data_IF_918928815175
#
_entry.id   IF_918928815175
#
_cell.length_a   1.000
_cell.length_b   1.000
_cell.length_c   1.000
_cell.angle_alpha   90.00
_cell.angle_beta   90.00
_cell.angle_gamma   90.00
#
_symmetry.space_group_name_H-M   'P 1'
#
loop_
_entity.id
_entity.type
_entity.pdbx_description
1 polymer ?
#
# COMPACT_ATOMS: atom_id res chain seq x y z
N UNK A 1 20.70 5.68 5.28
CA UNK A 1 21.14 6.21 3.96
C UNK A 1 20.09 4.80 2.73
N UNK A 2 19.94 5.01 2.30
CA UNK A 2 19.20 4.52 0.90
C UNK A 2 20.39 3.32 0.70
N UNK A 3 19.60 1.81 0.56
CA UNK A 3 20.50 0.69 0.14
C UNK A 3 21.07 0.94 -1.38
N UNK A 4 19.66 1.13 -2.15
CA UNK A 4 19.78 1.13 -3.55
C UNK A 4 19.08 2.42 -4.49
N UNK A 5 19.79 2.69 -5.34
CA UNK A 5 19.32 3.80 -6.61
C UNK A 5 18.78 3.58 -7.66
N UNK A 6 17.67 4.20 -8.06
CA UNK A 6 17.22 3.97 -9.50
C UNK A 6 17.63 5.31 -10.16
N UNK A 7 18.09 5.61 -11.45
CA UNK A 7 17.70 6.78 -12.26
C UNK A 7 17.47 6.77 -13.91
N UNK A 8 16.10 7.96 -14.43
CA UNK A 8 16.66 7.54 -15.51
C UNK A 8 16.48 9.34 -16.02
N UNK A 9 16.48 9.73 -17.18
CA UNK A 9 15.73 11.35 -17.62
C UNK A 9 15.00 12.14 -16.44
N UNK A 10 13.85 11.52 -15.97
CA UNK A 10 12.89 11.77 -15.57
C UNK A 10 12.92 12.04 -14.17
N UNK A 11 13.40 10.93 -13.55
CA UNK A 11 13.61 10.79 -12.03
C UNK A 11 14.55 9.83 -11.64
N UNK A 12 15.02 10.56 -10.51
CA UNK A 12 16.12 9.27 -9.39
C UNK A 12 15.39 9.35 -8.15
N UNK A 13 15.54 7.73 -7.74
CA UNK A 13 14.50 7.05 -6.80
C UNK A 13 15.64 6.37 -5.40
N UNK A 14 15.01 6.54 -4.08
CA UNK A 14 15.94 5.78 -3.58
C UNK A 14 14.82 4.55 -2.58
N UNK A 15 15.76 3.76 -2.30
CA UNK A 15 14.84 2.62 -1.96
C UNK A 15 15.87 1.94 -0.60
N UNK A 16 15.48 1.66 0.33
CA UNK A 16 16.01 0.68 1.46
C UNK A 16 15.64 -0.52 1.40
N UNK A 17 17.00 -1.01 2.06
CA UNK A 17 17.15 -2.44 2.24
C UNK A 17 15.68 -3.07 3.49
N UNK A 18 15.47 -2.19 4.20
CA UNK A 18 14.65 -2.45 5.42
C UNK A 18 13.05 -2.16 4.64
N UNK A 19 12.45 -3.32 4.70
CA UNK A 19 10.92 -3.12 4.66
C UNK A 19 11.17 -3.23 2.61
N UNK A 20 12.29 -2.99 1.94
CA UNK A 20 12.40 -2.83 0.67
C UNK A 20 11.13 -1.23 0.34
N UNK A 21 11.55 -0.68 0.94
CA UNK A 21 10.87 0.23 1.27
C UNK A 21 10.80 1.66 0.25
N UNK A 22 10.12 2.01 -0.80
CA UNK A 22 10.87 3.07 -1.42
C UNK A 22 10.66 4.35 -0.76
N UNK A 23 11.68 5.57 -0.66
CA UNK A 23 12.11 6.14 0.11
C UNK A 23 12.22 7.70 -0.49
N UNK A 24 11.95 7.75 -1.70
CA UNK A 24 12.00 8.95 -2.37
C UNK A 24 11.52 8.42 -3.93
N UNK A 25 11.48 9.63 -4.56
CA UNK A 25 10.92 10.01 -5.92
C UNK A 25 11.27 11.44 -6.36
N UNK A 26 12.63 11.72 -6.60
CA UNK A 26 12.78 12.90 -7.09
C UNK A 26 12.38 13.27 -8.19
N UNK A 27 11.77 14.20 -9.15
CA UNK A 27 11.51 14.65 -10.26
C UNK A 27 12.30 15.63 -10.79
N UNK A 28 13.13 15.16 -11.82
CA UNK A 28 14.19 16.14 -12.60
C UNK A 28 13.59 16.91 -13.20
N UNK A 29 12.45 17.04 -13.88
CA UNK A 29 11.78 17.87 -14.87
C UNK A 29 10.81 19.03 -13.88
N UNK A 30 10.52 18.41 -12.86
CA UNK A 30 9.62 19.74 -12.11
C UNK A 30 10.47 20.14 -10.57
N UNK A 31 11.77 19.34 -10.81
CA UNK A 31 12.44 19.68 -9.79
C UNK A 31 11.68 19.93 -8.49
N UNK A 32 10.78 18.25 -7.92
CA UNK A 32 9.85 18.42 -6.98
C UNK A 32 10.21 16.99 -6.48
N UNK A 33 9.91 16.39 -5.25
CA UNK A 33 9.93 15.81 -4.60
C UNK A 33 8.49 15.34 -4.23
N UNK A 34 7.98 13.93 -5.18
CA UNK A 34 6.73 13.30 -5.46
C UNK A 34 6.44 12.53 -3.86
N UNK A 35 7.56 11.65 -3.38
CA UNK A 35 7.04 11.07 -2.56
C UNK A 35 7.13 11.34 -1.01
N UNK A 36 6.34 11.24 -0.46
CA UNK A 36 6.56 11.76 1.23
C UNK A 36 7.54 11.53 2.22
N UNK A 37 8.50 12.38 2.71
CA UNK A 37 9.94 12.15 3.19
C UNK A 37 9.44 12.09 4.44
N UNK A 38 10.23 10.71 4.83
CA UNK A 38 9.39 10.42 6.20
C UNK A 38 9.99 11.22 7.38
N UNK A 39 8.88 12.03 8.19
CA UNK A 39 9.39 12.89 9.04
C UNK A 39 8.82 12.56 10.35
N UNK A 40 9.48 12.47 11.39
CA UNK A 40 9.52 12.49 12.90
C UNK A 40 8.59 13.34 13.57
N UNK A 41 7.48 12.34 14.10
CA UNK A 41 6.32 13.60 14.96
C UNK A 41 5.29 13.22 13.96
N UNK A 42 5.12 12.68 12.43
CA UNK A 42 3.97 13.09 11.23
C UNK A 42 3.87 11.72 11.05
N UNK A 43 4.95 11.16 9.70
CA UNK A 43 4.82 9.77 9.83
C UNK A 43 6.37 9.47 9.53
N UNK A 44 6.55 8.32 10.15
CA UNK A 44 8.28 7.86 9.92
C UNK A 44 8.43 7.37 8.33
N UNK A 45 7.39 7.07 7.90
CA UNK A 45 7.92 6.49 6.80
C UNK A 45 7.73 6.94 5.06
N UNK A 46 7.38 6.42 4.34
CA UNK A 46 7.48 7.16 2.96
C UNK A 46 6.46 5.50 2.09
N UNK A 47 6.76 4.52 1.97
CA UNK A 47 5.81 3.99 1.25
C UNK A 47 6.25 2.58 1.65
N UNK A 48 5.69 2.23 2.63
CA UNK A 48 5.88 1.03 3.54
C UNK A 48 5.01 -0.31 2.49
N UNK A 49 5.56 -1.43 2.76
CA UNK A 49 4.99 -2.95 2.10
C UNK A 49 4.60 -3.43 3.57
N UNK A 50 3.34 -3.47 3.06
CA UNK A 50 2.60 -4.23 4.19
C UNK A 50 2.35 -5.82 4.16
N UNK A 51 2.22 -6.66 4.77
CA UNK A 51 2.62 -8.37 4.61
C UNK A 51 2.77 -8.89 6.31
N UNK A 52 2.10 -10.15 6.51
CA UNK A 52 1.35 -10.74 6.57
C UNK A 52 -0.21 -10.26 6.35
N UNK A 53 -0.64 -9.01 7.10
CA UNK A 53 -1.79 -8.84 7.31
C UNK A 53 -1.59 -7.24 6.99
N UNK A 54 -3.02 -6.41 6.41
CA UNK A 54 -2.76 -5.27 6.45
C UNK A 54 -4.01 -4.81 7.39
N UNK A 55 -3.82 -3.49 7.92
CA UNK A 55 -4.69 -2.80 9.28
C UNK A 55 -4.57 -2.88 10.32
N UNK A 56 -4.95 -2.56 11.18
CA UNK A 56 -5.04 -2.94 12.42
C UNK A 56 -5.82 -4.23 13.04
N UNK A 57 -5.37 -5.14 13.81
CA UNK A 57 -6.00 -6.48 14.28
C UNK A 57 -6.29 -6.32 15.72
N UNK A 58 -7.79 -6.40 15.72
CA UNK A 58 -8.19 -6.24 17.09
C UNK A 58 -8.08 -6.38 18.62
N UNK A 59 -7.68 -7.55 17.63
CA UNK A 59 -6.61 -9.41 18.78
C UNK A 59 -5.35 -9.40 19.07
N UNK A 60 -4.35 -8.25 17.98
CA UNK A 60 -2.99 -8.21 18.13
C UNK A 60 -2.70 -9.98 17.33
N UNK A 61 -3.56 -10.20 16.68
CA UNK A 61 -2.95 -11.26 16.06
C UNK A 61 -4.28 -12.10 15.12
N UNK A 62 -3.82 -13.34 15.06
CA UNK A 62 -4.62 -14.25 14.50
C UNK A 62 -4.91 -15.12 14.38
N UNK A 63 -6.29 -16.03 14.70
CA UNK A 63 -6.15 -17.42 14.95
C UNK A 63 -6.50 -18.07 13.41
N UNK A 64 -6.02 -19.38 13.60
CA UNK A 64 -5.94 -20.99 12.69
C UNK A 64 -6.56 -21.79 13.52
N UNK A 65 -7.23 -22.05 13.77
CA UNK A 65 -8.28 -23.27 14.81
C UNK A 65 -7.71 -22.38 15.97
N UNK A 66 -7.33 -23.59 16.81
CA UNK A 66 -6.65 -23.33 18.11
C UNK A 66 -5.81 -22.67 18.16
N UNK A 67 -4.50 -22.35 17.08
CA UNK A 67 -3.18 -21.65 17.18
C UNK A 67 -3.27 -20.27 17.09
N UNK A 68 -2.97 -19.51 17.96
CA UNK A 68 -2.92 -17.96 17.91
C UNK A 68 -1.06 -17.67 17.38
N UNK A 69 -1.74 -16.84 16.36
CA UNK A 69 -0.56 -16.22 15.99
C UNK A 69 -0.50 -14.57 15.89
N UNK A 70 0.07 -14.35 16.95
CA UNK A 70 1.07 -12.90 17.30
C UNK A 70 1.15 -11.97 16.52
N UNK A 71 0.47 -10.92 15.68
CA UNK A 71 1.30 -10.23 14.66
C UNK A 71 1.23 -8.51 14.76
N UNK A 72 1.57 -7.79 14.69
CA UNK A 72 1.75 -6.19 14.65
C UNK A 72 0.37 -5.74 13.68
N UNK A 73 0.27 -4.76 13.66
CA UNK A 73 -0.70 -3.59 12.95
C UNK A 73 0.18 -4.24 11.79
N UNK A 74 -0.55 -3.79 10.51
CA UNK A 74 0.50 -4.32 8.96
C UNK A 74 1.25 -5.38 9.16
N UNK A 75 1.77 -6.08 9.69
CA UNK A 75 2.33 -6.97 9.88
C UNK A 75 3.94 -6.46 9.85
N UNK A 76 5.01 -7.25 9.37
CA UNK A 76 6.52 -7.73 9.77
C UNK A 76 7.11 -7.21 9.03
N UNK A 77 6.23 -7.24 7.72
CA UNK A 77 7.56 -7.19 6.41
C UNK A 77 7.73 -5.75 6.22
N UNK A 78 7.64 -4.89 6.58
CA UNK A 78 8.66 -3.88 6.59
C UNK A 78 9.72 -3.21 7.59
N UNK A 79 9.44 -4.43 8.48
CA UNK A 79 11.15 -4.52 9.40
C UNK A 79 11.76 -5.49 8.79
N UNK A 80 11.50 -6.39 7.68
CA UNK A 80 12.70 -6.93 7.06
C UNK A 80 13.61 -6.84 6.21
N UNK A 81 14.36 -7.39 6.22
CA UNK A 81 15.88 -6.90 5.09
C UNK A 81 15.79 -8.13 4.18
N UNK A 82 15.65 -6.89 2.57
CA UNK A 82 15.25 -7.17 1.59
C UNK A 82 16.80 -7.16 0.93
N UNK A 83 17.07 -8.42 0.02
CA UNK A 83 18.70 -8.77 -0.27
C UNK A 83 18.47 -8.25 -1.89
N UNK A 84 19.15 -7.94 -2.96
CA UNK A 84 19.00 -7.68 -4.41
C UNK A 84 19.20 -8.55 -4.97
N UNK A 85 17.67 -9.29 -5.86
CA UNK A 85 18.22 -10.19 -6.82
C UNK A 85 18.75 -9.60 -8.44
N UNK A 86 18.19 -8.85 -8.52
CA UNK A 86 19.15 -7.70 -9.97
C UNK A 86 18.69 -6.22 -9.84
N UNK A 87 19.51 -5.65 -10.91
CA UNK A 87 19.79 -4.14 -10.22
C UNK A 87 19.79 -3.45 -12.02
N UNK A 88 19.23 -2.65 -12.62
CA UNK A 88 19.56 -2.17 -13.84
C UNK A 88 19.57 -0.75 -13.34
N UNK A 89 20.00 0.22 -14.11
CA UNK A 89 20.05 1.84 -13.88
C UNK A 89 18.26 2.35 -13.19
N UNK A 90 17.54 1.88 -14.36
CA UNK A 90 15.47 2.05 -13.93
C UNK A 90 15.27 0.95 -13.34
N UNK A 91 15.42 -0.07 -13.39
CA UNK A 91 14.97 -1.24 -12.64
C UNK A 91 15.43 -1.95 -11.70
N UNK A 92 15.02 -2.71 -10.27
CA UNK A 92 15.38 -3.23 -8.89
C UNK A 92 14.81 -4.61 -9.00
N UNK A 93 14.96 -5.43 -8.90
CA UNK A 93 14.43 -6.96 -7.97
C UNK A 93 15.01 -7.09 -6.99
N UNK A 94 13.62 -7.20 -5.63
CA UNK A 94 14.36 -7.56 -4.60
C UNK A 94 13.62 -8.39 -3.68
N UNK A 95 14.08 -9.37 -2.56
CA UNK A 95 13.56 -10.39 -2.49
C UNK A 95 13.31 -10.27 -0.75
N UNK A 96 12.90 -10.55 -0.21
CA UNK A 96 12.80 -11.05 1.44
C UNK A 96 11.88 -12.43 1.63
N UNK A 97 12.41 -13.28 2.35
CA UNK A 97 12.03 -14.75 2.76
C UNK A 97 11.95 -14.99 3.98
N UNK A 98 11.28 -15.90 4.48
CA UNK A 98 10.89 -16.38 5.83
C UNK A 98 12.27 -16.88 6.74
N UNK A 99 12.59 -16.44 8.18
CA UNK A 99 13.32 -16.12 8.65
C UNK A 99 12.67 -16.94 10.09
N UNK A 100 13.89 -17.08 10.97
CA UNK A 100 13.51 -17.69 12.09
C UNK A 100 12.93 -16.81 13.04
N UNK A 101 13.15 -15.43 12.58
CA UNK A 101 12.04 -14.86 13.81
C UNK A 101 10.62 -14.85 13.34
N UNK A 102 10.42 -14.84 11.46
CA UNK A 102 9.44 -14.78 11.58
C UNK A 102 8.46 -16.11 11.39
N UNK A 103 9.37 -17.31 11.09
CA UNK A 103 8.53 -18.29 11.47
C UNK A 103 8.16 -18.41 12.84
N UNK A 104 8.83 -17.65 13.97
CA UNK A 104 8.04 -17.59 15.47
C UNK A 104 7.14 -17.14 15.32
N UNK A 105 6.52 -16.43 14.57
CA UNK A 105 4.85 -15.50 14.85
C UNK A 105 4.14 -15.69 13.05
N UNK A 106 4.59 -16.34 12.21
CA UNK A 106 4.03 -16.31 10.88
C UNK A 106 4.34 -17.83 10.71
N UNK A 107 3.95 -19.55 10.98
CA UNK A 107 5.14 -20.24 10.98
C UNK A 107 5.09 -20.88 9.46
N UNK A 108 4.87 -20.41 8.63
CA UNK A 108 4.73 -20.89 7.08
C UNK A 108 6.01 -19.99 6.26
N UNK A 109 6.59 -20.93 5.36
CA UNK A 109 8.00 -20.70 4.59
C UNK A 109 7.07 -19.32 3.12
N UNK A 110 6.77 -18.78 3.68
CA UNK A 110 6.77 -17.56 2.65
C UNK A 110 7.95 -16.72 1.81
N UNK A 111 7.94 -15.84 0.84
CA UNK A 111 8.88 -15.78 0.23
C UNK A 111 8.00 -14.26 -0.34
N UNK A 112 8.56 -13.12 -0.73
CA UNK A 112 8.21 -12.35 -1.64
C UNK A 112 9.36 -11.33 -2.29
N UNK A 113 8.93 -11.12 -3.58
CA UNK A 113 9.90 -10.50 -4.71
C UNK A 113 8.90 -9.10 -4.65
N UNK A 114 9.86 -8.04 -4.81
CA UNK A 114 9.59 -6.74 -5.30
C UNK A 114 10.07 -5.68 -6.77
N UNK A 115 10.16 -5.98 -7.53
CA UNK A 115 10.33 -5.19 -8.57
C UNK A 115 9.89 -3.86 -8.85
N UNK A 116 11.06 -3.17 -8.47
CA UNK A 116 10.62 -1.56 -9.11
C UNK A 116 11.15 -1.05 -10.49
N UNK A 117 10.34 -0.39 -11.22
CA UNK A 117 10.60 -0.22 -12.76
C UNK A 117 9.97 1.62 -12.80
N UNK A 118 11.08 2.18 -13.35
CA UNK A 118 11.49 3.32 -13.69
C UNK A 118 10.51 3.36 -15.04
N UNK A 119 9.60 4.08 -15.41
CA UNK A 119 9.33 5.09 -16.93
C UNK A 119 9.29 6.27 -17.06
N UNK A 120 9.27 7.01 -18.04
CA UNK A 120 9.62 8.34 -18.01
C UNK A 120 8.11 8.96 -17.54
N UNK A 121 7.33 8.35 -17.40
CA UNK A 121 6.07 9.30 -16.76
C UNK A 121 6.19 8.62 -14.73
N UNK A 122 6.69 8.12 -14.47
CA UNK A 122 7.11 7.60 -13.06
C UNK A 122 7.35 6.11 -12.79
N UNK A 123 6.73 5.49 -11.97
CA UNK A 123 7.07 4.10 -11.45
C UNK A 123 5.84 3.06 -11.21
N UNK A 124 6.35 1.62 -11.79
CA UNK A 124 5.50 0.23 -11.24
C UNK A 124 6.51 -0.13 -10.17
N UNK A 125 5.48 -0.84 -9.34
CA UNK A 125 5.66 -1.44 -8.40
C UNK A 125 4.99 -2.54 -7.97
N UNK A 126 5.68 -3.99 -8.87
CA UNK A 126 5.24 -5.29 -8.64
C UNK A 126 5.52 -6.28 -7.84
N UNK A 127 4.78 -6.48 -6.62
CA UNK A 127 4.82 -7.30 -6.27
C UNK A 127 4.41 -9.19 -6.14
N UNK A 128 5.14 -9.90 -5.46
CA UNK A 128 4.75 -11.27 -5.71
C UNK A 128 5.35 -12.02 -4.63
N UNK A 129 3.91 -12.88 -4.12
CA UNK A 129 4.03 -13.56 -2.90
C UNK A 129 3.97 -15.10 -3.31
N UNK A 130 5.30 -15.75 -2.56
CA UNK A 130 5.07 -17.06 -2.74
C UNK A 130 5.04 -18.18 -1.85
N UNK A 131 4.25 -19.09 -2.08
CA UNK A 131 4.04 -20.45 -1.12
C UNK A 131 5.14 -21.25 -1.21
N UNK A 132 6.41 -21.39 -0.27
CA UNK A 132 7.19 -22.24 -0.40
C UNK A 132 7.44 -23.17 0.50
N UNK A 133 6.42 -22.96 1.33
CA UNK A 133 6.17 -24.07 2.62
C UNK A 133 5.08 -25.31 1.53
N UNK A 134 4.83 -26.26 2.85
CA UNK A 134 3.90 -27.40 2.42
C UNK A 134 2.20 -27.58 2.56
N UNK A 135 2.46 -26.63 3.26
CA UNK A 135 0.93 -26.07 3.81
C UNK A 135 0.38 -24.88 2.93
N UNK A 136 -1.18 -24.77 2.55
CA UNK A 136 -1.29 -23.65 2.04
C UNK A 136 -1.10 -22.35 3.47
N UNK A 137 -1.05 -21.51 2.37
CA UNK A 137 -0.88 -20.30 4.04
C UNK A 137 -2.08 -19.27 3.28
N UNK A 138 -2.31 -17.90 4.64
CA UNK A 138 -3.30 -16.86 3.96
C UNK A 138 -2.60 -15.61 4.57
N UNK A 139 -2.90 -14.88 3.98
CA UNK A 139 -2.11 -13.27 4.03
C UNK A 139 -2.55 -12.03 3.01
N UNK A 140 -2.57 -11.41 3.48
CA UNK A 140 -3.16 -9.92 2.88
C UNK A 140 -1.87 -9.04 2.91
N UNK A 141 -1.69 -8.26 1.53
CA UNK A 141 -0.45 -8.04 0.85
C UNK A 141 -1.10 -5.91 0.87
N UNK A 142 -0.17 -5.31 1.12
CA UNK A 142 -0.19 -3.77 0.94
C UNK A 142 1.14 -3.00 0.36
N UNK A 143 1.19 -1.82 -0.69
CA UNK A 143 1.75 -0.86 -0.96
C UNK A 143 1.09 0.18 -0.18
N UNK A 144 1.81 0.87 0.73
CA UNK A 144 1.40 1.98 1.49
C UNK A 144 2.19 3.53 1.05
N UNK A 145 2.09 3.88 0.34
CA UNK A 145 2.83 4.78 -0.59
C UNK A 145 1.94 6.66 0.11
N UNK A 146 2.72 7.50 0.83
CA UNK A 146 2.51 8.57 0.77
C UNK A 146 3.14 9.58 -0.03
N UNK A 147 2.35 10.02 -0.58
CA UNK A 147 2.40 11.31 -1.84
C UNK A 147 2.81 12.81 -1.26
N UNK A 148 3.10 13.64 -1.18
CA UNK A 148 3.58 14.97 -1.30
C UNK A 148 2.15 15.92 -2.34
N UNK A 149 1.36 15.92 -1.72
CA UNK A 149 0.14 16.87 -2.36
C UNK A 149 -0.38 17.60 -1.04
N UNK A 150 -0.66 19.15 -1.87
CA UNK A 150 -1.32 19.95 -0.99
C UNK A 150 -2.45 19.81 -0.21
N UNK A 151 -2.88 19.20 0.21
CA UNK A 151 -4.72 18.72 0.57
C UNK A 151 -4.74 19.62 1.42
N UNK A 152 -4.10 20.14 2.44
CA UNK A 152 -4.38 21.15 3.36
C UNK A 152 -5.14 22.37 2.65
N UNK A 153 -4.73 22.72 1.26
CA UNK A 153 -5.67 23.37 0.50
C UNK A 153 -6.80 23.00 0.11
N UNK A 154 -7.77 23.58 -0.12
CA UNK A 154 -9.18 23.29 -0.68
C UNK A 154 -9.52 22.93 -2.06
N UNK A 155 -10.32 22.12 -2.51
CA UNK A 155 -10.43 21.50 -3.88
C UNK A 155 -9.61 20.59 -4.35
N UNK A 156 -8.53 19.88 -3.15
CA UNK A 156 -8.69 18.53 -4.50
C UNK A 156 -9.31 17.42 -3.87
N UNK A 157 -9.61 16.55 -5.11
CA UNK A 157 -9.84 15.25 -5.12
C UNK A 157 -9.36 14.29 -5.63
N UNK A 158 -9.89 12.79 -5.26
CA UNK A 158 -9.56 11.75 -5.54
C UNK A 158 -10.96 11.47 -7.12
N UNK A 159 -10.17 10.69 -8.17
CA UNK A 159 -11.09 10.30 -9.16
C UNK A 159 -11.35 8.88 -9.71
N UNK A 160 -11.98 8.48 -9.52
CA UNK A 160 -12.03 6.77 -9.89
C UNK A 160 -12.51 6.76 -11.15
N UNK A 161 -11.71 6.57 -11.89
CA UNK A 161 -11.81 6.92 -13.54
C UNK A 161 -12.87 5.61 -14.36
N UNK A 162 -12.40 4.56 -14.49
CA UNK A 162 -12.91 3.29 -14.76
C UNK A 162 -14.32 2.79 -14.91
N UNK A 163 -14.38 2.67 -13.45
CA UNK A 163 -16.25 2.31 -12.67
C UNK A 163 -16.21 2.84 -11.19
N UNK A 164 -17.05 2.96 -10.85
CA UNK A 164 -17.83 3.34 -9.66
C UNK A 164 -16.84 2.43 -8.68
N UNK A 165 -16.86 2.90 -7.22
CA UNK A 165 -16.26 2.26 -6.55
C UNK A 165 -17.14 2.08 -5.33
N UNK A 166 -17.42 0.95 -4.45
CA UNK A 166 -18.27 0.91 -2.92
C UNK A 166 -17.54 1.59 -1.85
N UNK A 167 -18.11 2.93 -1.33
CA UNK A 167 -17.42 3.55 -0.15
C UNK A 167 -17.82 4.98 -0.75
N UNK A 168 -17.60 6.26 0.32
CA UNK A 168 -16.30 5.82 1.43
C UNK A 168 -16.52 5.53 2.04
N UNK A 169 -15.63 4.42 2.74
CA UNK A 169 -15.86 3.62 3.92
C UNK A 169 -15.15 4.26 5.12
N UNK A 170 -15.31 4.87 6.37
CA UNK A 170 -14.80 5.62 7.14
C UNK A 170 -14.67 4.14 8.73
N UNK A 171 -13.13 4.74 8.83
CA UNK A 171 -13.00 3.68 10.33
C UNK A 171 -13.12 4.30 11.35
N UNK A 172 -13.30 3.92 12.22
CA UNK A 172 -13.97 4.00 13.85
C UNK A 172 -13.01 3.21 14.39
N UNK A 173 -12.04 4.23 15.17
CA UNK A 173 -11.43 3.27 16.39
C UNK A 173 -10.00 2.71 15.81
N UNK A 174 -9.77 2.61 14.41
CA UNK A 174 -8.95 2.19 13.52
C UNK A 174 -9.60 0.89 12.94
N UNK A 175 -10.99 0.73 12.91
CA UNK A 175 -11.91 -0.56 12.43
C UNK A 175 -13.04 0.22 11.45
N UNK A 176 -13.38 -0.76 10.62
CA UNK A 176 -13.83 -0.49 10.02
C UNK A 176 -15.34 -1.55 9.39
N UNK A 177 -16.41 -1.15 9.63
CA UNK A 177 -17.66 -1.72 9.48
C UNK A 177 -17.89 -0.91 8.04
N UNK A 178 -18.73 -2.41 7.24
CA UNK A 178 -19.25 -2.08 5.87
C UNK A 178 -20.97 -2.63 5.74
N UNK A 179 -21.59 -1.88 5.53
CA UNK A 179 -22.64 -1.93 5.28
C UNK A 179 -23.34 -2.82 4.35
N UNK A 180 -24.43 -3.46 4.24
CA UNK A 180 -24.89 -4.48 3.46
C UNK A 180 -25.16 -3.93 2.27
N UNK A 181 -25.56 -2.35 2.35
CA UNK A 181 -25.77 -1.65 0.91
C UNK A 181 -25.03 -0.41 0.68
N UNK A 182 -23.68 -0.86 0.45
CA UNK A 182 -22.72 0.03 0.37
C UNK A 182 -22.98 1.25 -0.44
N UNK A 183 -22.48 2.53 -0.50
CA UNK A 183 -22.57 3.65 -1.54
C UNK A 183 -21.40 3.57 -2.21
N UNK A 184 -21.72 3.69 -3.81
CA UNK A 184 -20.69 3.93 -4.87
C UNK A 184 -20.29 5.18 -4.93
N UNK A 185 -19.56 5.59 -5.57
CA UNK A 185 -18.97 7.09 -5.84
C UNK A 185 -17.44 6.39 -7.14
N UNK A 186 -18.15 8.10 -7.79
CA UNK A 186 -16.79 8.06 -8.41
C UNK A 186 -15.53 9.29 -8.37
N UNK A 187 -16.33 9.74 -7.24
CA UNK A 187 -15.01 11.01 -6.98
C UNK A 187 -15.17 11.21 -5.57
N UNK A 188 -14.11 11.23 -4.63
CA UNK A 188 -14.18 11.47 -3.45
C UNK A 188 -13.42 12.96 -2.87
N UNK A 189 -13.95 14.11 -2.40
CA UNK A 189 -13.11 15.38 -2.22
C UNK A 189 -12.07 15.43 -0.78
N UNK A 190 -10.93 15.70 -1.00
CA UNK A 190 -9.88 15.77 -0.22
C UNK A 190 -10.02 17.19 0.40
N UNK A 191 -10.38 16.91 1.63
CA UNK A 191 -10.61 17.78 2.83
C UNK A 191 -9.69 17.72 4.05
N UNK A 192 -9.08 19.12 4.75
CA UNK A 192 -8.10 19.07 6.06
C UNK A 192 -8.68 17.66 6.85
N UNK A 193 -10.07 17.73 6.85
CA UNK A 193 -10.57 16.92 8.33
C UNK A 193 -11.06 15.71 7.83
N UNK A 194 -11.02 15.14 6.40
CA UNK A 194 -11.75 14.16 5.67
C UNK A 194 -10.83 12.65 6.50
N UNK A 195 -9.91 13.12 7.28
CA UNK A 195 -8.78 11.81 7.92
C UNK A 195 -8.50 12.01 9.49
N UNK A 196 -9.57 13.00 9.77
CA UNK A 196 -9.52 13.02 11.21
C UNK A 196 -9.90 11.59 12.36
N UNK A 197 -10.74 10.55 11.19
CA UNK A 197 -11.32 9.31 12.26
C UNK A 197 -10.20 8.66 11.46
N UNK A 198 -9.36 8.73 11.00
CA UNK A 198 -7.92 7.85 10.79
C UNK A 198 -8.24 7.42 8.61
N UNK A 199 -8.17 6.33 8.22
CA UNK A 199 -8.07 5.64 7.17
C UNK A 199 -9.40 5.77 6.37
N UNK A 200 -10.07 6.35 5.12
CA UNK A 200 -10.98 6.14 4.49
C UNK A 200 -10.88 4.99 3.29
N UNK A 201 -11.25 3.89 3.26
CA UNK A 201 -11.66 2.97 2.51
C UNK A 201 -12.31 3.06 1.15
N UNK A 202 -12.68 2.32 0.34
CA UNK A 202 -13.25 1.64 -1.01
C UNK A 202 -12.46 0.52 -1.40
N UNK A 203 -14.33 -0.40 -1.69
CA UNK A 203 -13.86 -1.53 -2.13
C UNK A 203 -14.31 -1.49 -3.28
N UNK A 204 -14.09 -2.72 -4.06
CA UNK A 204 -14.24 -2.89 -5.61
C UNK A 204 -13.56 -2.57 -6.40
N UNK A 205 -12.10 -1.76 -6.12
CA UNK A 205 -11.08 -1.37 -6.94
C UNK A 205 -9.81 -1.74 -7.16
N UNK A 206 -10.43 -3.26 -8.36
CA UNK A 206 -9.17 -4.06 -8.90
C UNK A 206 -9.11 -3.15 -10.62
N UNK A 207 -8.61 -3.52 -11.04
CA UNK A 207 -7.85 -2.77 -12.15
C UNK A 207 -8.76 -1.55 -12.30
N UNK A 208 -8.78 -0.43 -11.05
CA UNK A 208 -8.80 0.94 -11.26
C UNK A 208 -8.08 2.14 -11.72
N UNK A 209 -8.04 3.09 -12.10
CA UNK A 209 -7.50 4.33 -12.26
C UNK A 209 -8.48 5.09 -11.05
N UNK A 210 -6.96 5.53 -10.31
CA UNK A 210 -6.88 6.73 -9.72
C UNK A 210 -6.59 8.16 -9.76
N UNK A 211 -7.39 8.85 -10.18
CA UNK A 211 -6.76 10.57 -10.32
C UNK A 211 -6.66 11.22 -9.35
N UNK A 212 -5.63 11.47 -8.85
CA UNK A 212 -5.73 12.71 -7.76
C UNK A 212 -5.79 14.14 -9.08
N UNK A 213 -6.90 14.99 -8.58
CA UNK A 213 -6.91 16.66 -9.48
C UNK A 213 -6.40 17.45 -8.35
N UNK A 214 -5.66 18.67 -8.86
CA UNK A 214 -5.86 19.96 -8.00
C UNK A 214 -6.94 20.80 -8.24
N UNK A 215 -7.21 21.79 -7.67
CA UNK A 215 -8.34 22.56 -7.14
C UNK A 215 -8.67 22.98 -8.89
N UNK A 216 -7.91 23.28 -9.54
CA UNK A 216 -7.83 23.88 -11.14
C UNK A 216 -8.31 22.76 -12.20
N UNK A 217 -8.54 21.55 -11.57
CA UNK A 217 -8.66 20.50 -12.33
C UNK A 217 -7.69 19.49 -13.15
N UNK A 218 -6.49 20.00 -12.99
CA UNK A 218 -5.30 19.60 -13.04
C UNK A 218 -4.84 18.20 -12.70
N UNK A 219 -4.60 17.04 -13.28
CA UNK A 219 -4.14 15.86 -12.82
C UNK A 219 -2.63 16.09 -12.27
N UNK A 220 -2.66 15.71 -11.00
CA UNK A 220 -1.38 15.72 -10.23
C UNK A 220 -0.65 14.58 -9.95
N UNK A 221 -1.39 13.10 -10.13
CA UNK A 221 -0.93 11.90 -10.35
C UNK A 221 -2.19 11.33 -10.30
N UNK A 222 -1.79 9.94 -11.10
CA UNK A 222 -2.59 8.46 -11.47
C UNK A 222 -1.92 7.56 -10.58
N UNK A 223 -2.62 6.52 -10.50
CA UNK A 223 -2.42 5.34 -9.82
C UNK A 223 -3.23 3.99 -10.08
N UNK A 224 -2.52 3.00 -10.58
CA UNK A 224 -3.43 2.15 -11.47
C UNK A 224 -3.12 0.81 -10.62
N UNK A 225 -4.14 0.68 -9.82
CA UNK A 225 -4.76 -0.82 -8.95
C UNK A 225 -4.37 -2.18 -9.03
N UNK A 226 -4.28 -2.31 -10.28
CA UNK A 226 -4.10 -3.91 -10.77
C UNK A 226 -4.99 -4.96 -10.13
N UNK A 227 -4.31 -5.42 -9.33
CA UNK A 227 -5.32 -7.08 -8.92
C UNK A 227 -5.79 -6.43 -7.08
N UNK A 228 -5.47 -5.50 -6.84
CA UNK A 228 -5.80 -4.99 -5.49
C UNK A 228 -7.05 -4.56 -5.52
N UNK A 229 -8.02 -5.31 -4.44
CA UNK A 229 -9.82 -5.13 -4.55
C UNK A 229 -10.24 -4.04 -3.62
N UNK A 230 -9.17 -3.37 -2.97
CA UNK A 230 -9.24 -2.28 -2.01
C UNK A 230 -8.39 -1.04 -1.89
N UNK A 231 -8.86 -0.19 -2.00
CA UNK A 231 -8.11 1.37 -1.88
C UNK A 231 -7.90 2.05 -0.57
N UNK A 232 -6.87 2.32 -0.03
CA UNK A 232 -7.26 3.31 1.48
C UNK A 232 -6.75 4.68 0.84
N UNK A 233 -7.41 5.53 1.68
CA UNK A 233 -6.89 6.99 1.66
C UNK A 233 -6.59 7.20 3.11
N UNK A 234 -5.48 8.09 3.53
CA UNK A 234 -5.11 8.40 4.61
C UNK A 234 -4.27 9.57 4.68
N UNK A 235 -4.21 10.70 5.39
CA UNK A 235 -3.77 12.16 5.56
C UNK A 235 -3.54 12.46 6.62
N UNK A 236 -2.65 13.46 7.00
CA UNK A 236 -2.21 13.86 8.00
C UNK A 236 -2.90 15.53 8.27
N UNK A 237 -4.03 16.01 8.86
CA UNK A 237 -4.91 17.06 8.13
C UNK A 237 -3.94 18.30 8.25
N UNK A 238 -2.83 18.60 9.20
CA UNK A 238 -1.92 19.74 9.40
C UNK A 238 -0.59 19.73 8.13
N UNK A 239 -0.78 18.56 7.31
CA UNK A 239 0.60 18.40 6.72
C UNK A 239 0.14 18.15 5.20
N UNK A 240 0.77 18.35 4.01
CA UNK A 240 0.53 18.04 2.74
C UNK A 240 0.96 16.16 2.27
N UNK A 241 0.77 15.65 3.36
CA UNK A 241 0.76 14.45 2.69
C UNK A 241 -0.30 13.81 2.72
N UNK A 242 -0.73 12.59 1.71
CA UNK A 242 -1.87 12.08 1.04
C UNK A 242 -1.14 10.35 0.82
N UNK A 243 -1.73 9.42 1.23
CA UNK A 243 -1.41 8.12 1.40
C UNK A 243 -2.44 7.86 0.20
N UNK A 244 -1.76 6.74 -0.85
CA UNK A 244 -3.13 6.35 -1.77
C UNK A 244 -2.75 5.30 -1.67
N UNK A 245 -3.36 4.00 -1.07
CA UNK A 245 -2.88 3.04 -0.71
C UNK A 245 -3.85 1.95 -1.46
N UNK A 246 -3.25 1.00 -2.59
CA UNK A 246 -3.41 -0.32 -2.94
C UNK A 246 -3.44 -1.18 -2.33
N UNK A 247 -4.55 -2.20 -1.65
CA UNK A 247 -4.40 -2.90 -0.46
C UNK A 247 -4.99 -4.50 -1.50
N UNK A 248 -4.92 -5.72 -0.93
CA UNK A 248 -5.45 -6.86 -1.08
C UNK A 248 -5.89 -7.13 0.72
N UNK A 249 -6.54 -6.65 0.90
CA UNK A 249 -7.32 -6.68 2.79
C UNK A 249 -7.00 -5.36 2.98
N UNK A 250 -7.64 -5.31 4.31
CA UNK A 250 -8.56 -4.77 5.38
C UNK A 250 -8.07 -4.30 6.15
N UNK A 251 -7.98 -3.61 7.20
CA UNK A 251 -8.27 -3.77 9.09
C UNK A 251 -9.91 -3.77 9.53
N UNK A 252 -9.49 -4.42 10.44
CA UNK A 252 -10.58 -5.51 10.78
C UNK A 252 -12.12 -4.88 11.55
N UNK A 253 -12.83 -5.98 10.86
CA UNK A 253 -14.18 -5.18 11.48
C UNK A 253 -14.30 -5.21 12.87
N UNK A 254 -15.17 -4.52 13.37
CA UNK A 254 -15.39 -4.05 15.26
C UNK A 254 -15.41 -5.50 15.74
N UNK A 255 -15.94 -6.77 15.42
CA UNK A 255 -16.65 -8.00 15.80
C UNK A 255 -16.29 -9.05 15.05
N UNK A 256 -14.98 -8.73 14.43
CA UNK A 256 -14.08 -9.57 13.73
C UNK A 256 -13.42 -10.91 14.95
N UNK A 257 -13.80 -12.10 14.62
CA UNK A 257 -13.18 -13.10 15.66
C UNK A 257 -12.12 -13.43 15.85
N UNK A 258 -11.41 -12.72 14.98
CA UNK A 258 -9.81 -12.91 14.75
C UNK A 258 -9.41 -14.34 13.81
N UNK A 259 -10.50 -14.91 13.48
CA UNK A 259 -10.55 -16.44 12.84
C UNK A 259 -9.29 -15.97 11.03
N UNK A 260 -8.13 -15.96 10.55
CA UNK A 260 -7.72 -15.71 9.53
C UNK A 260 -8.38 -16.01 8.19
N UNK A 261 -9.15 -17.02 8.51
CA UNK A 261 -9.54 -17.14 7.12
C UNK A 261 -11.12 -16.49 6.75
N UNK A 262 -11.39 -15.79 7.94
CA UNK A 262 -12.10 -15.00 7.96
C UNK A 262 -12.30 -13.13 7.68
N UNK A 263 -10.98 -12.71 7.95
CA UNK A 263 -10.51 -11.56 8.04
C UNK A 263 -10.82 -11.21 6.31
N UNK A 264 -11.26 -9.96 6.17
CA UNK A 264 -11.44 -9.60 4.85
C UNK A 264 -10.47 -9.18 4.28
N UNK A 265 -10.70 -10.06 2.72
CA UNK A 265 -9.57 -9.15 1.93
C UNK A 265 -8.24 -10.72 1.90
N UNK A 266 -8.52 -11.17 2.86
CA UNK A 266 -7.30 -12.56 3.12
C UNK A 266 -7.66 -13.31 1.80
N UNK A 267 -6.19 -13.82 1.43
CA UNK A 267 -6.02 -14.09 -0.09
C UNK A 267 -5.33 -15.88 0.72
N UNK A 268 -5.12 -16.75 -0.85
CA UNK A 268 -5.28 -18.27 0.19
C UNK A 268 -4.06 -18.18 -0.88
N UNK A 269 -3.19 -19.36 -0.49
CA UNK A 269 -1.87 -19.88 -1.85
C UNK A 269 -1.58 -21.04 -1.12
N UNK A 270 -1.90 -22.11 -2.36
CA UNK A 270 -1.98 -23.47 -1.97
C UNK A 270 -0.28 -23.83 -1.83
N UNK A 271 0.32 -25.22 -1.59
CA UNK A 271 1.86 -25.13 -1.68
C UNK A 271 2.65 -24.95 -3.40
N UNK A 272 3.81 -24.20 -3.25
CA UNK A 272 4.17 -23.73 -4.80
C UNK A 272 3.39 -22.89 -5.93
N UNK A 273 2.33 -22.32 -5.00
CA UNK A 273 1.63 -21.22 -5.65
C UNK A 273 2.61 -19.87 -5.33
N UNK A 274 1.96 -18.82 -6.61
CA UNK A 274 2.47 -17.50 -5.99
C UNK A 274 1.36 -16.94 -6.58
N UNK A 275 0.96 -15.20 -6.48
CA UNK A 275 0.31 -13.96 -6.77
C UNK A 275 0.87 -13.28 -6.65
N UNK A 276 1.00 -12.47 -8.15
CA UNK A 276 1.26 -10.82 -8.32
C UNK A 276 0.14 -10.01 -8.46
N UNK A 277 0.86 -8.91 -7.70
CA UNK A 277 0.07 -7.54 -8.15
C UNK A 277 1.18 -6.76 -8.40
N UNK A 278 0.14 -5.83 -8.96
CA UNK A 278 0.94 -4.62 -9.55
C UNK A 278 0.52 -2.91 -9.32
N UNK A 279 0.93 -2.28 -9.08
CA UNK A 279 0.55 -0.93 -8.49
C UNK A 279 1.46 0.14 -9.99
N UNK A 280 1.30 1.30 -10.89
CA UNK A 280 1.78 2.25 -11.52
C UNK A 280 1.18 3.49 -11.05
N UNK A 281 2.31 4.08 -10.83
CA UNK A 281 2.23 5.61 -10.29
C UNK A 281 2.81 6.21 -11.61
N UNK A 282 1.83 7.42 -12.19
CA UNK A 282 2.22 8.07 -12.97
C UNK A 282 1.90 9.84 -12.80
N UNK A 283 3.28 10.55 -12.65
CA UNK A 283 3.19 11.98 -12.59
C UNK A 283 2.61 13.00 -13.73
N UNK A 284 1.87 13.96 -13.21
CA UNK A 284 1.59 14.63 -14.46
C UNK A 284 2.97 15.62 -14.85
N UNK A 285 2.80 15.73 -16.15
CA UNK A 285 3.90 16.59 -16.92
C UNK A 285 3.64 17.92 -16.82
N UNK A 286 3.20 18.88 -16.39
CA UNK A 286 2.93 20.53 -16.80
C UNK A 286 3.69 20.72 -18.24
N UNK A 287 2.38 20.24 -18.94
CA UNK A 287 2.77 21.13 -20.44
C UNK A 287 3.33 22.49 -20.45
#
# INVERSE_FOLDING_TARGET
MSQWQLENRCFHVDINATGGELVRIWDRQQNAERLWRATSGIWNNSATQLFPVVGRLIHKGLWEGEHFYALPDHGFLRHQTFTCLAQKPDSLLIEAKATLQTLAVWPWQWRIQTAFTLHNEGISVSQQVFNDDVRPFWFSLGWHPGFSIPITRSGWQVEFANKPVHGPFYTRGRTLAIPEDPPETRRFPLTADGFTSGAVYFGHCQEQRVIVRSPEGRIALTLETGQQTWLALWGVPSCDLLCIEPLAGTTDDPDFSGEVTRKRGMQSLAPGECQHFETRVCFAVDE
#
